data_IF_082348201416
#
_entry.id   IF_082348201416
#
_cell.length_a   1.000
_cell.length_b   1.000
_cell.length_c   1.000
_cell.angle_alpha   90.00
_cell.angle_beta   90.00
_cell.angle_gamma   90.00
#
_symmetry.space_group_name_H-M   'P 1'
#
loop_
_entity.id
_entity.type
_entity.pdbx_description
1 polymer ?
#
# COMPACT_ATOMS: atom_id res chain seq x y z
N UNK A 1 25.43 21.69 80.64
CA UNK A 1 25.37 20.50 80.68
C UNK A 1 26.26 19.80 79.33
N UNK A 2 27.57 19.45 79.38
CA UNK A 2 28.17 18.34 79.41
C UNK A 2 27.34 16.93 78.20
N UNK A 3 28.03 16.89 77.24
CA UNK A 3 28.69 15.74 76.71
C UNK A 3 28.14 14.98 76.28
N UNK A 4 28.70 14.09 75.32
CA UNK A 4 29.84 13.92 74.34
C UNK A 4 29.65 12.93 73.16
N UNK A 5 30.08 13.27 72.11
CA UNK A 5 31.13 12.69 71.17
C UNK A 5 30.81 11.15 70.76
N UNK A 6 30.72 10.06 69.80
CA UNK A 6 32.26 10.44 68.91
C UNK A 6 31.91 10.16 67.51
N UNK A 7 32.49 10.73 66.66
CA UNK A 7 33.97 10.90 65.86
C UNK A 7 33.77 9.77 65.27
N UNK A 8 34.03 9.42 63.80
CA UNK A 8 35.68 9.82 63.28
C UNK A 8 35.45 9.94 61.43
N UNK A 9 35.93 11.04 61.33
CA UNK A 9 36.51 11.50 60.05
C UNK A 9 37.96 10.59 59.58
N UNK A 10 37.79 10.67 58.25
CA UNK A 10 39.30 10.76 57.58
C UNK A 10 39.35 10.33 56.23
N UNK A 11 39.14 11.59 55.08
CA UNK A 11 40.04 11.82 54.52
C UNK A 11 41.11 11.38 53.60
N UNK A 12 41.03 12.34 52.66
CA UNK A 12 42.60 12.09 51.38
C UNK A 12 42.02 12.04 50.17
N UNK A 13 41.52 13.02 49.06
CA UNK A 13 42.87 13.46 48.34
C UNK A 13 43.85 12.73 47.33
N UNK A 14 44.20 13.27 46.34
CA UNK A 14 43.75 14.90 45.25
C UNK A 14 44.31 15.05 44.36
N UNK A 15 43.56 15.84 43.29
CA UNK A 15 44.55 16.39 42.15
C UNK A 15 45.09 15.59 40.97
N UNK A 16 45.07 16.49 39.50
CA UNK A 16 44.99 17.07 38.85
C UNK A 16 45.10 17.07 37.57
N UNK A 17 45.05 17.93 36.77
CA UNK A 17 45.56 18.30 35.48
C UNK A 17 44.73 17.53 34.14
N UNK A 18 44.22 18.24 33.29
CA UNK A 18 45.33 18.69 32.03
C UNK A 18 44.52 18.33 30.31
N UNK A 19 43.77 18.73 29.42
CA UNK A 19 43.33 19.41 28.50
C UNK A 19 43.88 18.36 27.38
N UNK A 20 43.09 18.04 26.63
CA UNK A 20 43.08 18.25 25.01
C UNK A 20 43.99 16.60 24.25
N UNK A 21 42.54 16.01 23.49
CA UNK A 21 42.59 16.15 21.70
C UNK A 21 41.48 15.74 20.99
N UNK A 22 41.30 16.02 20.28
CA UNK A 22 40.27 16.30 18.64
C UNK A 22 40.13 14.85 18.13
N UNK A 23 39.00 14.44 17.79
CA UNK A 23 38.93 13.77 16.19
C UNK A 23 37.83 14.38 15.55
N UNK A 24 38.39 14.49 13.91
CA UNK A 24 37.99 15.14 13.02
C UNK A 24 36.58 15.01 12.49
N UNK A 25 35.84 16.26 12.39
CA UNK A 25 34.62 16.26 11.14
C UNK A 25 35.43 15.33 9.74
N UNK A 26 34.30 14.81 9.73
CA UNK A 26 34.46 14.11 7.72
C UNK A 26 32.70 14.85 7.22
N UNK A 27 32.76 16.19 7.09
CA UNK A 27 31.40 16.97 6.28
C UNK A 27 31.40 16.31 4.79
N UNK A 28 30.62 15.41 4.77
CA UNK A 28 29.61 14.94 3.19
C UNK A 28 28.25 15.84 3.84
N UNK A 29 28.40 17.06 2.87
CA UNK A 29 27.02 17.48 2.50
C UNK A 29 26.39 16.71 1.60
N UNK A 30 25.12 16.15 2.25
CA UNK A 30 24.09 16.04 1.03
C UNK A 30 22.81 16.81 0.81
N UNK A 31 23.26 17.78 0.65
CA UNK A 31 21.21 18.33 0.25
C UNK A 31 20.43 17.56 -0.56
N UNK A 32 19.32 17.22 0.03
CA UNK A 32 18.09 16.89 -0.40
C UNK A 32 17.14 17.42 0.40
N UNK A 33 16.79 18.79 -0.16
CA UNK A 33 15.48 19.29 0.27
C UNK A 33 13.74 18.98 -0.95
N UNK A 34 13.30 17.93 -0.37
CA UNK A 34 12.12 17.45 -1.11
C UNK A 34 11.47 18.73 -1.05
N UNK A 35 11.02 19.52 -2.57
CA UNK A 35 10.20 20.78 -2.51
C UNK A 35 8.58 20.17 -2.76
N UNK A 36 7.70 20.98 -2.68
CA UNK A 36 6.28 20.99 -2.60
C UNK A 36 5.85 19.82 -3.88
N UNK A 37 5.10 18.73 -3.38
CA UNK A 37 4.02 18.17 -4.32
C UNK A 37 3.04 18.77 -4.84
N UNK A 38 3.10 19.44 -5.72
CA UNK A 38 2.48 19.82 -6.93
C UNK A 38 3.46 19.15 -8.30
N UNK A 39 3.10 17.79 -8.87
CA UNK A 39 4.08 16.96 -9.46
C UNK A 39 3.73 18.11 -10.66
N UNK A 40 4.18 18.40 -11.86
CA UNK A 40 3.60 18.56 -13.04
C UNK A 40 4.00 17.58 -13.85
N UNK A 41 3.24 16.83 -15.11
CA UNK A 41 3.85 15.82 -16.06
C UNK A 41 4.89 16.76 -16.82
N UNK A 42 5.95 15.89 -17.14
CA UNK A 42 7.01 15.99 -18.24
C UNK A 42 6.84 14.84 -18.93
N UNK A 43 6.56 14.84 -20.21
CA UNK A 43 6.84 13.98 -21.24
C UNK A 43 8.04 13.68 -21.27
N UNK A 44 8.56 12.83 -21.39
CA UNK A 44 9.98 12.14 -21.85
C UNK A 44 10.15 11.39 -22.99
N UNK A 45 10.19 12.13 -24.31
CA UNK A 45 10.35 11.16 -25.26
C UNK A 45 11.49 10.78 -24.63
N UNK A 46 11.14 9.42 -25.63
CA UNK A 46 12.40 8.01 -25.80
C UNK A 46 13.41 8.56 -26.69
N UNK A 47 14.61 9.29 -26.77
CA UNK A 47 15.65 8.88 -27.85
C UNK A 47 16.10 8.14 -27.67
N UNK A 48 16.22 6.41 -28.38
CA UNK A 48 16.91 5.57 -28.72
C UNK A 48 18.54 5.92 -28.84
N UNK A 49 19.90 6.25 -27.93
CA UNK A 49 21.01 5.70 -28.34
C UNK A 49 21.71 4.46 -28.64
N UNK A 50 21.92 4.18 -29.90
CA UNK A 50 23.06 3.15 -30.43
C UNK A 50 24.00 3.61 -30.11
N UNK A 51 24.89 2.20 -29.57
CA UNK A 51 26.21 2.19 -29.58
C UNK A 51 26.97 1.69 -30.20
N UNK A 52 27.41 1.84 -31.91
CA UNK A 52 28.42 1.55 -32.76
C UNK A 52 30.00 1.36 -32.09
N UNK A 53 30.45 0.12 -31.61
CA UNK A 53 31.56 -0.58 -31.78
C UNK A 53 32.37 0.02 -32.67
N UNK A 54 33.36 0.75 -32.96
CA UNK A 54 34.37 0.68 -34.23
C UNK A 54 35.76 -0.42 -33.70
N UNK A 55 36.04 -1.13 -34.85
CA UNK A 55 37.24 -1.61 -35.12
C UNK A 55 38.13 -0.97 -34.93
N UNK A 56 39.93 -1.69 -34.39
CA UNK A 56 40.77 -1.68 -34.82
C UNK A 56 41.98 -2.82 -34.69
N UNK A 57 42.96 -3.12 -35.31
CA UNK A 57 43.07 -4.62 -35.25
C UNK A 57 44.91 -4.17 -34.43
N UNK A 58 45.26 -5.49 -34.11
CA UNK A 58 46.54 -5.91 -34.36
C UNK A 58 47.31 -6.51 -32.62
N UNK A 59 47.93 -7.93 -33.39
CA UNK A 59 49.03 -8.15 -32.11
C UNK A 59 48.71 -10.07 -31.48
N UNK A 60 49.15 -10.69 -32.22
CA UNK A 60 49.08 -12.14 -32.03
C UNK A 60 49.79 -12.99 -30.65
N UNK A 61 49.68 -14.57 -30.60
CA UNK A 61 49.91 -15.07 -29.92
C UNK A 61 49.41 -16.01 -29.21
N UNK A 62 49.37 -17.70 -30.26
CA UNK A 62 48.98 -19.14 -29.50
C UNK A 62 48.65 -19.68 -28.75
N UNK A 63 48.06 -20.47 -28.85
CA UNK A 63 47.75 -21.73 -28.25
C UNK A 63 46.96 -21.92 -27.13
N UNK A 64 45.85 -22.47 -26.97
CA UNK A 64 45.24 -23.97 -27.05
C UNK A 64 43.78 -24.47 -27.35
N UNK A 65 43.35 -25.29 -27.81
CA UNK A 65 42.12 -25.72 -27.58
C UNK A 65 41.26 -26.42 -26.24
N UNK A 66 40.30 -25.71 -26.29
CA UNK A 66 39.09 -26.80 -25.71
C UNK A 66 37.44 -25.77 -25.96
N UNK A 67 36.57 -27.12 -26.31
CA UNK A 67 35.33 -27.00 -26.56
C UNK A 67 34.93 -27.06 -25.57
N UNK A 68 33.88 -26.08 -25.23
CA UNK A 68 32.46 -26.18 -24.47
C UNK A 68 31.62 -25.25 -25.00
N UNK A 69 30.33 -26.21 -24.60
CA UNK A 69 29.08 -26.04 -25.48
C UNK A 69 28.30 -24.65 -24.88
N UNK A 70 27.60 -24.27 -25.77
CA UNK A 70 26.31 -22.83 -25.70
C UNK A 70 25.05 -23.63 -24.38
N UNK A 71 24.86 -23.34 -23.48
CA UNK A 71 23.39 -23.35 -22.78
C UNK A 71 22.41 -22.43 -23.72
N UNK A 72 21.29 -22.70 -24.16
CA UNK A 72 20.23 -22.08 -25.12
C UNK A 72 19.19 -22.67 -24.01
N UNK A 73 18.42 -22.09 -23.97
CA UNK A 73 16.97 -22.36 -22.91
C UNK A 73 15.93 -23.31 -23.80
N UNK A 74 15.06 -24.40 -22.94
CA UNK A 74 13.79 -25.07 -23.57
C UNK A 74 13.16 -24.37 -22.37
N UNK A 75 11.74 -24.44 -22.43
CA UNK A 75 10.66 -24.59 -22.62
C UNK A 75 10.02 -25.55 -21.97
N UNK A 76 9.34 -25.25 -20.92
CA UNK A 76 8.54 -26.35 -19.61
C UNK A 76 7.53 -27.20 -20.97
N UNK A 77 7.80 -28.46 -20.51
CA UNK A 77 7.21 -29.57 -21.14
C UNK A 77 6.14 -30.38 -19.57
N UNK A 78 5.31 -30.94 -19.88
CA UNK A 78 4.43 -31.56 -18.92
C UNK A 78 4.85 -32.49 -18.25
N UNK A 79 5.25 -32.88 -16.74
CA UNK A 79 5.72 -33.80 -15.98
C UNK A 79 4.29 -34.84 -15.86
N UNK A 80 4.55 -35.69 -16.64
CA UNK A 80 3.75 -37.12 -16.48
C UNK A 80 4.07 -37.79 -15.55
N UNK A 81 3.09 -38.20 -14.93
CA UNK A 81 3.25 -39.29 -13.34
C UNK A 81 3.81 -39.93 -13.96
N UNK A 82 5.28 -40.59 -13.49
CA UNK A 82 5.74 -41.74 -13.52
C UNK A 82 5.29 -43.16 -12.98
N UNK A 83 4.79 -43.92 -13.35
CA UNK A 83 3.77 -45.41 -12.76
C UNK A 83 4.83 -46.39 -12.35
N UNK A 84 5.15 -46.89 -11.64
CA UNK A 84 5.96 -47.82 -10.83
C UNK A 84 4.97 -48.97 -11.66
N UNK A 85 5.22 -49.58 -12.62
CA UNK A 85 4.98 -51.16 -13.29
C UNK A 85 5.83 -51.93 -12.74
N UNK A 86 4.97 -52.95 -11.48
CA UNK A 86 5.06 -54.44 -11.84
C UNK A 86 4.40 -54.83 -10.42
N UNK A 87 3.07 -55.32 -10.39
CA UNK A 87 2.50 -56.31 -9.82
C UNK A 87 1.02 -56.67 -9.76
N UNK A 88 0.58 -58.00 -10.16
CA UNK A 88 -1.02 -58.00 -11.18
C UNK A 88 -1.89 -57.85 -10.14
N UNK A 89 -2.94 -57.33 -11.19
CA UNK A 89 -4.33 -57.77 -11.06
C UNK A 89 -4.89 -57.89 -9.66
N UNK A 90 -5.31 -56.38 -9.02
CA UNK A 90 -6.04 -56.33 -8.28
C UNK A 90 -6.32 -54.75 -7.40
N UNK A 91 -5.90 -53.52 -8.37
CA UNK A 91 -5.79 -52.75 -8.15
C UNK A 91 -6.40 -51.48 -8.58
N UNK A 92 -6.71 -51.70 -9.51
CA UNK A 92 -7.46 -51.10 -10.96
C UNK A 92 -8.78 -50.68 -9.94
N UNK A 93 -10.09 -51.47 -8.82
CA UNK A 93 -10.74 -50.56 -8.67
C UNK A 93 -10.39 -50.22 -7.46
N UNK A 94 -9.54 -50.40 -6.54
CA UNK A 94 -8.91 -49.76 -5.19
C UNK A 94 -8.56 -48.29 -5.70
N UNK A 95 -7.89 -48.13 -6.71
CA UNK A 95 -7.16 -46.61 -7.09
C UNK A 95 -8.74 -45.84 -7.94
N UNK A 96 -9.58 -45.80 -8.28
CA UNK A 96 -10.63 -45.26 -8.52
C UNK A 96 -11.36 -45.13 -7.33
N UNK A 97 -11.71 -45.42 -6.13
CA UNK A 97 -12.20 -45.15 -4.68
C UNK A 97 -11.20 -44.31 -3.91
N UNK A 98 -10.22 -43.98 -4.20
CA UNK A 98 -9.16 -43.29 -3.45
C UNK A 98 -9.22 -41.41 -3.75
N UNK A 99 -9.59 -41.26 -5.02
CA UNK A 99 -10.20 -40.18 -5.88
C UNK A 99 -11.34 -39.74 -6.07
N UNK A 100 -12.66 -40.53 -5.78
CA UNK A 100 -13.95 -40.00 -6.00
C UNK A 100 -14.28 -39.24 -4.50
N UNK A 101 -14.65 -37.66 -5.09
CA UNK A 101 -15.23 -37.10 -4.14
C UNK A 101 -16.12 -37.77 -3.13
N UNK A 102 -15.99 -37.45 -1.45
CA UNK A 102 -17.19 -37.73 -0.52
C UNK A 102 -17.42 -36.49 0.10
N UNK A 103 -19.18 -37.07 0.07
CA UNK A 103 -19.74 -35.99 1.07
C UNK A 103 -19.96 -36.52 2.64
N UNK A 104 -19.51 -37.52 3.10
CA UNK A 104 -19.40 -37.89 3.96
C UNK A 104 -18.35 -38.06 4.93
N UNK A 105 -17.30 -37.23 4.90
CA UNK A 105 -16.32 -37.05 5.82
C UNK A 105 -16.50 -36.72 7.85
N UNK A 106 -15.93 -38.29 8.65
CA UNK A 106 -15.80 -38.51 9.61
C UNK A 106 -15.20 -37.65 10.39
N UNK A 107 -14.03 -36.89 9.46
CA UNK A 107 -13.47 -35.85 10.46
C UNK A 107 -13.66 -34.27 10.54
N UNK A 108 -14.91 -34.45 9.89
CA UNK A 108 -15.42 -32.96 9.61
C UNK A 108 -15.58 -32.11 11.29
N UNK A 109 -16.24 -32.85 12.05
CA UNK A 109 -15.96 -32.35 13.62
C UNK A 109 -14.83 -31.77 14.28
N UNK A 110 -13.60 -32.44 13.70
CA UNK A 110 -12.31 -31.79 13.77
C UNK A 110 -11.78 -30.41 13.78
N UNK A 111 -12.71 -29.75 12.70
CA UNK A 111 -12.42 -28.33 12.45
C UNK A 111 -12.71 -27.86 13.12
N UNK A 112 -11.08 -26.75 13.27
CA UNK A 112 -11.39 -25.51 14.30
C UNK A 112 -11.25 -24.39 13.47
N UNK A 113 -12.52 -23.50 13.18
CA UNK A 113 -12.55 -22.38 12.62
C UNK A 113 -11.60 -20.79 13.60
N UNK A 114 -11.71 -21.45 14.90
CA UNK A 114 -10.86 -20.32 15.37
C UNK A 114 -9.55 -19.71 15.25
N UNK A 115 -8.69 -20.84 15.12
CA UNK A 115 -7.37 -20.31 14.94
C UNK A 115 -7.15 -20.47 13.06
N UNK A 116 -8.25 -20.39 12.13
CA UNK A 116 -8.01 -20.04 10.68
C UNK A 116 -7.56 -19.07 10.42
N UNK A 117 -6.75 -18.37 10.01
CA UNK A 117 -6.06 -17.16 9.21
C UNK A 117 -5.76 -17.20 8.35
N UNK A 118 -6.50 -16.48 6.98
CA UNK A 118 -6.18 -16.70 5.90
C UNK A 118 -5.66 -15.35 5.56
N UNK A 119 -5.19 -14.48 6.13
CA UNK A 119 -4.40 -12.64 5.51
C UNK A 119 -2.86 -13.03 5.67
N UNK A 120 -2.24 -14.19 5.97
CA UNK A 120 -0.77 -14.63 6.11
C UNK A 120 -0.25 -15.01 4.57
N UNK A 121 0.77 -14.67 4.53
CA UNK A 121 1.10 -15.32 2.75
C UNK A 121 1.11 -16.93 2.92
N UNK A 122 0.81 -17.55 1.59
CA UNK A 122 0.74 -18.78 1.48
C UNK A 122 2.35 -19.27 1.09
N UNK A 123 2.21 -19.75 2.25
CA UNK A 123 3.70 -20.31 2.56
C UNK A 123 3.96 -21.61 3.77
N UNK A 124 4.48 -22.91 3.12
CA UNK A 124 4.52 -23.62 4.08
C UNK A 124 5.06 -23.28 5.04
N UNK A 125 4.67 -23.86 6.10
CA UNK A 125 5.60 -23.60 7.54
C UNK A 125 6.99 -24.16 8.20
N UNK A 126 7.26 -25.39 6.95
CA UNK A 126 8.28 -26.18 7.31
C UNK A 126 8.79 -25.87 6.01
N UNK A 127 8.79 -25.89 4.83
CA UNK A 127 9.48 -26.02 3.35
C UNK A 127 9.70 -24.44 2.71
N UNK A 128 8.82 -23.30 3.22
CA UNK A 128 8.79 -21.79 2.87
C UNK A 128 8.68 -21.87 1.20
N UNK A 129 7.83 -23.05 0.87
CA UNK A 129 7.64 -22.83 -0.52
C UNK A 129 6.18 -22.71 -0.71
N UNK A 130 5.72 -21.70 -1.57
CA UNK A 130 4.48 -20.90 -2.06
C UNK A 130 3.78 -22.62 -2.94
N UNK A 131 4.60 -23.41 -3.18
CA UNK A 131 3.84 -24.08 -4.41
C UNK A 131 2.93 -25.11 -3.76
N UNK A 132 1.80 -25.08 -4.11
CA UNK A 132 0.95 -26.41 -4.04
C UNK A 132 0.84 -26.25 -2.86
N UNK A 133 0.07 -25.23 -1.91
CA UNK A 133 0.40 -24.85 -0.17
C UNK A 133 -1.22 -25.42 0.02
N UNK A 134 -1.35 -26.20 1.65
CA UNK A 134 -2.78 -26.52 2.06
C UNK A 134 -2.43 -25.75 3.30
N UNK A 135 -4.06 -25.68 3.96
CA UNK A 135 -3.90 -24.95 5.40
C UNK A 135 -4.64 -26.12 5.95
N UNK A 136 -4.28 -26.54 7.18
CA UNK A 136 -4.61 -27.47 8.03
C UNK A 136 -6.36 -26.86 8.91
N UNK A 137 -7.13 -27.30 8.70
CA UNK A 137 -8.20 -27.16 9.41
C UNK A 137 -8.40 -26.87 10.71
N UNK A 138 -7.86 -28.06 11.08
CA UNK A 138 -7.46 -28.40 12.90
C UNK A 138 -6.55 -27.47 13.64
N UNK A 139 -5.30 -26.99 12.96
CA UNK A 139 -4.33 -25.90 13.32
C UNK A 139 -4.21 -24.67 12.69
N UNK A 140 -4.61 -24.52 11.87
CA UNK A 140 -4.67 -23.24 10.81
C UNK A 140 -3.17 -23.00 10.36
N UNK A 141 -2.08 -23.97 10.18
CA UNK A 141 -0.59 -24.04 9.73
C UNK A 141 -1.29 -24.48 8.09
N UNK A 142 -0.09 -24.30 7.54
CA UNK A 142 0.46 -24.09 6.22
C UNK A 142 1.23 -25.23 5.67
N UNK A 143 0.66 -26.59 5.07
CA UNK A 143 1.82 -27.63 4.89
C UNK A 143 1.57 -27.32 2.87
N UNK A 144 2.94 -27.26 2.85
CA UNK A 144 3.23 -28.08 1.00
C UNK A 144 2.57 -29.10 0.96
N UNK A 145 2.07 -29.55 -0.56
CA UNK A 145 1.81 -30.98 -0.90
C UNK A 145 0.51 -31.71 -0.43
N UNK A 146 0.48 -32.63 -0.87
CA UNK A 146 -0.47 -33.42 -0.65
C UNK A 146 -0.27 -35.40 -0.74
N UNK A 147 0.72 -35.09 -1.88
CA UNK A 147 1.34 -36.54 -1.70
C UNK A 147 2.05 -37.53 -0.42
N UNK A 148 2.37 -38.69 -0.61
CA UNK A 148 3.18 -39.30 0.11
C UNK A 148 4.35 -39.15 1.31
N UNK A 149 5.16 -38.31 0.34
CA UNK A 149 6.35 -37.26 0.53
C UNK A 149 6.41 -35.86 1.54
N UNK A 150 4.71 -35.82 1.40
CA UNK A 150 4.15 -34.17 1.32
C UNK A 150 4.53 -33.66 3.25
N UNK A 151 4.86 -32.64 3.64
CA UNK A 151 4.22 -31.92 4.69
C UNK A 151 3.54 -31.92 5.33
N UNK A 152 2.14 -32.00 4.05
CA UNK A 152 0.96 -31.99 4.74
C UNK A 152 0.42 -32.98 5.21
N UNK A 153 0.79 -34.54 4.40
CA UNK A 153 0.65 -35.85 4.64
C UNK A 153 1.25 -36.31 5.65
N UNK A 154 2.89 -35.90 5.70
CA UNK A 154 3.21 -36.32 6.89
C UNK A 154 2.70 -35.26 8.66
N UNK A 155 1.96 -34.36 8.13
CA UNK A 155 1.46 -33.68 9.25
C UNK A 155 0.25 -34.81 9.87
N UNK A 156 -0.27 -35.05 8.92
CA UNK A 156 -1.52 -35.41 8.72
C UNK A 156 -1.62 -36.88 9.73
N UNK A 157 -0.31 -37.60 9.44
CA UNK A 157 -0.14 -38.46 10.50
C UNK A 157 0.49 -38.60 11.84
N UNK A 158 1.55 -37.30 11.42
CA UNK A 158 1.99 -37.40 13.56
C UNK A 158 0.83 -36.29 14.52
N UNK A 159 0.68 -35.65 13.40
CA UNK A 159 -0.98 -34.52 14.48
C UNK A 159 -1.54 -35.07 14.36
N UNK A 160 -2.26 -36.52 13.48
CA UNK A 160 -3.93 -36.88 13.75
C UNK A 160 -4.52 -35.75 13.05
N UNK A 161 -4.48 -34.78 12.20
CA UNK A 161 -5.12 -33.59 11.32
C UNK A 161 -5.35 -34.45 10.16
N UNK A 162 -6.90 -34.12 9.62
CA UNK A 162 -6.98 -34.84 8.32
C UNK A 162 -7.43 -34.12 7.08
N UNK A 163 -8.08 -32.73 8.03
CA UNK A 163 -8.65 -32.25 6.89
C UNK A 163 -7.96 -31.19 6.65
N UNK A 164 -7.53 -30.32 5.20
CA UNK A 164 -6.97 -29.75 4.37
C UNK A 164 -7.76 -28.80 3.21
N UNK A 165 -7.51 -27.64 3.35
CA UNK A 165 -7.74 -26.65 1.89
C UNK A 165 -6.74 -26.27 1.60
N UNK A 166 -6.64 -26.75 -0.20
CA UNK A 166 -5.96 -25.92 -0.94
C UNK A 166 -5.88 -24.50 -1.11
N UNK A 167 -4.95 -23.86 -0.66
CA UNK A 167 -4.76 -22.10 -0.60
C UNK A 167 -5.27 -21.56 -1.82
N UNK A 168 -4.85 -22.24 -3.10
CA UNK A 168 -4.95 -22.06 -4.24
C UNK A 168 -6.71 -22.55 -5.53
N UNK A 169 -6.75 -23.62 -4.47
CA UNK A 169 -7.97 -23.92 -5.69
C UNK A 169 -9.67 -24.18 -5.05
N UNK A 170 -9.33 -24.09 -3.80
CA UNK A 170 -10.02 -24.02 -2.29
C UNK A 170 -11.02 -25.17 -2.56
N UNK A 171 -10.33 -26.29 -3.05
CA UNK A 171 -10.89 -27.76 -2.76
C UNK A 171 -10.13 -27.97 -1.67
N UNK A 172 -11.04 -29.14 -0.64
CA UNK A 172 -10.86 -29.52 0.38
C UNK A 172 -10.35 -30.67 0.55
N UNK A 173 -9.75 -31.37 1.19
CA UNK A 173 -9.48 -32.67 1.11
C UNK A 173 -9.09 -33.84 2.45
N UNK A 174 -9.12 -34.92 2.87
CA UNK A 174 -9.06 -35.61 3.92
C UNK A 174 -7.49 -36.54 3.73
N UNK A 175 -6.71 -35.96 4.30
CA UNK A 175 -5.16 -36.75 4.24
C UNK A 175 -5.10 -37.64 5.55
N UNK A 176 -4.87 -38.70 5.35
CA UNK A 176 -3.97 -39.54 4.27
C UNK A 176 -4.53 -39.77 3.54
N UNK A 177 -6.01 -40.45 3.48
CA UNK A 177 -6.69 -40.98 2.78
C UNK A 177 -6.76 -40.12 1.25
N UNK A 178 -6.39 -39.21 0.83
CA UNK A 178 -6.33 -38.67 -0.59
C UNK A 178 -7.63 -38.13 -1.23
N UNK A 179 -8.73 -38.25 -0.81
CA UNK A 179 -10.01 -38.20 -1.19
C UNK A 179 -10.51 -36.62 -1.19
N UNK A 180 -11.30 -36.05 -2.20
CA UNK A 180 -11.86 -34.31 -2.22
C UNK A 180 -13.09 -34.43 -1.14
N UNK A 181 -13.04 -33.66 -0.34
CA UNK A 181 -14.36 -33.40 0.81
C UNK A 181 -15.71 -32.49 0.41
N UNK A 182 -16.61 -33.29 -0.80
CA UNK A 182 -17.71 -31.93 -0.82
C UNK A 182 -18.70 -31.98 0.03
N UNK A 183 -18.67 -30.94 1.03
CA UNK A 183 -19.20 -30.34 2.19
C UNK A 183 -19.84 -28.70 1.98
N UNK A 184 -21.27 -28.76 2.33
CA UNK A 184 -21.60 -27.06 2.20
C UNK A 184 -21.18 -26.56 3.88
N UNK A 185 -21.15 -27.67 4.73
CA UNK A 185 -20.43 -27.00 5.90
C UNK A 185 -19.29 -26.24 5.93
N UNK A 186 -18.30 -26.34 4.87
CA UNK A 186 -17.14 -25.84 4.57
C UNK A 186 -17.37 -24.48 3.90
N UNK A 187 -18.39 -24.25 3.43
CA UNK A 187 -18.78 -23.01 2.17
C UNK A 187 -18.17 -21.85 3.35
N UNK A 188 -18.05 -21.54 4.52
CA UNK A 188 -17.64 -20.32 5.17
C UNK A 188 -16.17 -20.11 5.27
N UNK A 189 -15.55 -21.38 4.96
CA UNK A 189 -13.89 -21.41 4.95
C UNK A 189 -13.78 -20.79 3.84
N UNK A 190 -14.31 -21.75 2.69
CA UNK A 190 -14.16 -20.89 1.33
C UNK A 190 -14.33 -19.23 1.25
N UNK A 191 -15.44 -18.82 2.13
CA UNK A 191 -15.74 -18.03 1.81
C UNK A 191 -15.40 -16.31 2.34
N UNK A 192 -14.07 -17.26 3.59
CA UNK A 192 -13.11 -15.92 4.14
C UNK A 192 -11.77 -16.57 3.62
N UNK A 193 -11.34 -17.20 3.04
CA UNK A 193 -10.41 -17.97 2.33
C UNK A 193 -9.95 -16.89 1.12
N UNK A 194 -11.03 -16.91 0.09
CA UNK A 194 -11.48 -15.75 -0.73
C UNK A 194 -12.89 -15.36 -0.69
N UNK A 195 -13.01 -14.29 -0.57
CA UNK A 195 -14.52 -13.44 -0.85
C UNK A 195 -15.01 -12.93 -2.05
N UNK A 196 -16.26 -13.44 -2.02
CA UNK A 196 -16.58 -13.10 -3.61
C UNK A 196 -17.89 -12.05 -3.34
N UNK A 197 -17.96 -11.41 -4.11
CA UNK A 197 -19.27 -10.51 -4.65
C UNK A 197 -20.06 -10.59 -5.86
N UNK A 198 -21.08 -10.87 -5.70
CA UNK A 198 -21.85 -10.55 -6.80
C UNK A 198 -21.96 -9.01 -7.28
N UNK A 199 -22.32 -8.64 -8.81
CA UNK A 199 -22.73 -7.06 -9.26
C UNK A 199 -23.63 -6.62 -7.95
N UNK A 200 -25.05 -7.47 -8.51
CA UNK A 200 -25.99 -6.99 -7.34
C UNK A 200 -25.60 -7.02 -5.96
N UNK A 201 -25.05 -7.98 -5.27
CA UNK A 201 -24.83 -7.31 -3.95
C UNK A 201 -23.89 -6.10 -3.52
N UNK A 202 -23.05 -6.08 -4.49
CA UNK A 202 -21.88 -4.72 -4.55
C UNK A 202 -23.29 -3.39 -4.84
N UNK A 203 -23.96 -3.56 -5.72
CA UNK A 203 -24.93 -2.52 -5.76
C UNK A 203 -25.91 -2.56 -4.66
N UNK A 204 -25.41 -3.77 -3.73
CA UNK A 204 -26.38 -3.04 -2.76
C UNK A 204 -26.07 -2.91 -1.16
N UNK A 205 -24.68 -3.03 -1.48
CA UNK A 205 -23.45 -2.90 -0.19
C UNK A 205 -23.47 -1.87 0.58
N UNK A 206 -23.81 -0.47 -0.15
CA UNK A 206 -24.46 1.21 0.12
C UNK A 206 -25.72 1.32 1.14
N UNK A 207 -26.86 0.38 0.56
CA UNK A 207 -27.71 0.15 1.26
C UNK A 207 -28.10 -0.25 2.76
N UNK A 208 -27.14 -1.51 2.88
CA UNK A 208 -26.95 -2.26 3.81
C UNK A 208 -26.05 -1.71 4.97
N UNK A 209 -27.03 -1.70 6.48
CA UNK A 209 -26.60 -1.40 7.31
C UNK A 209 -26.60 -2.41 9.07
N UNK A 210 -26.82 -3.33 8.11
CA UNK A 210 -26.27 -4.96 8.81
C UNK A 210 -25.33 -5.00 9.52
N UNK A 211 -25.27 -5.24 10.80
CA UNK A 211 -23.94 -5.82 11.56
C UNK A 211 -23.80 -7.28 11.28
N UNK A 212 -22.55 -7.59 10.89
CA UNK A 212 -21.95 -8.94 11.10
C UNK A 212 -21.25 -9.07 12.14
N UNK A 213 -21.24 -10.38 12.50
CA UNK A 213 -20.95 -10.90 13.99
C UNK A 213 -19.91 -11.98 13.52
N UNK A 214 -18.63 -11.32 14.13
CA UNK A 214 -17.75 -12.81 13.96
C UNK A 214 -17.46 -13.98 14.87
N UNK A 215 -17.19 -15.05 14.71
CA UNK A 215 -17.03 -16.40 15.45
C UNK A 215 -16.54 -15.67 16.61
N UNK A 216 -15.81 -15.03 17.49
CA UNK A 216 -15.38 -14.54 18.67
C UNK A 216 -16.59 -13.50 19.15
N UNK A 217 -17.77 -13.69 18.91
CA UNK A 217 -18.59 -12.77 18.73
C UNK A 217 -18.67 -11.19 19.15
N UNK A 218 -17.93 -11.29 18.49
CA UNK A 218 -17.73 -9.46 18.10
C UNK A 218 -18.21 -9.17 16.91
N UNK A 219 -19.03 -7.69 17.26
CA UNK A 219 -19.91 -7.10 16.28
C UNK A 219 -19.30 -6.02 15.47
N UNK A 220 -19.46 -6.55 14.21
CA UNK A 220 -18.69 -5.31 13.23
C UNK A 220 -19.71 -4.94 11.76
N UNK A 221 -19.38 -3.88 11.44
CA UNK A 221 -19.98 -3.66 10.08
C UNK A 221 -19.19 -4.03 8.77
N UNK A 222 -19.67 -4.60 8.09
CA UNK A 222 -18.43 -4.65 6.39
C UNK A 222 -18.34 -3.35 5.94
N UNK A 223 -16.41 -3.27 5.90
CA UNK A 223 -16.11 -1.87 5.17
C UNK A 223 -15.61 -1.40 6.69
N UNK A 224 -16.40 -1.45 7.97
CA UNK A 224 -15.86 -0.32 9.16
C UNK A 224 -14.97 -1.31 9.92
N UNK A 225 -14.62 -2.61 9.27
CA UNK A 225 -13.56 -3.11 10.10
C UNK A 225 -11.75 -2.39 10.62
N UNK A 226 -11.73 -3.14 11.68
CA UNK A 226 -10.22 -2.89 12.17
C UNK A 226 -9.39 -3.15 11.26
N UNK A 227 -8.08 -2.78 11.17
CA UNK A 227 -6.54 -2.98 10.35
C UNK A 227 -5.39 -3.42 11.00
N UNK A 228 -5.39 -4.87 10.84
CA UNK A 228 -3.94 -4.72 12.06
C UNK A 228 -2.93 -4.03 12.26
N UNK A 229 -2.07 -3.15 13.06
CA UNK A 229 -1.05 -2.68 12.58
C UNK A 229 0.21 -3.23 13.38
N UNK A 230 0.79 -3.53 12.22
CA UNK A 230 2.02 -4.28 11.89
C UNK A 230 3.61 -3.81 12.17
N UNK A 231 3.42 -3.24 13.40
CA UNK A 231 4.51 -1.86 13.71
C UNK A 231 4.52 -0.55 13.39
N UNK A 232 4.43 0.15 13.38
CA UNK A 232 4.03 1.61 12.47
C UNK A 232 3.68 1.45 11.21
N UNK A 233 2.58 0.79 11.23
CA UNK A 233 1.92 0.56 9.56
C UNK A 233 0.46 1.56 9.54
N UNK A 234 0.28 2.32 10.66
CA UNK A 234 -0.97 3.54 10.72
C UNK A 234 -1.37 3.74 9.08
N UNK A 235 -0.13 4.80 8.83
CA UNK A 235 -0.25 5.57 7.43
C UNK A 235 -0.82 4.99 6.60
N UNK A 236 -0.32 3.45 6.53
CA UNK A 236 -1.12 2.46 5.18
C UNK A 236 -2.64 2.45 5.74
N UNK A 237 -3.24 2.09 7.05
CA UNK A 237 -4.44 1.51 7.05
C UNK A 237 -4.94 2.64 7.26
N UNK A 238 -4.93 4.04 7.64
CA UNK A 238 -5.87 5.40 7.72
C UNK A 238 -6.01 5.33 6.21
N UNK A 239 -5.04 5.18 4.64
CA UNK A 239 -5.06 5.42 3.97
C UNK A 239 -5.64 4.51 3.16
N UNK A 240 -5.74 2.93 3.29
CA UNK A 240 -6.74 2.40 2.92
C UNK A 240 -8.15 2.70 3.59
N UNK A 241 -8.56 2.55 4.83
CA UNK A 241 -9.71 3.07 5.15
C UNK A 241 -10.76 3.99 3.99
N UNK A 242 -9.46 5.20 4.02
CA UNK A 242 -10.19 6.39 3.46
C UNK A 242 -10.67 5.92 2.12
N UNK A 243 -9.43 5.21 0.92
CA UNK A 243 -10.01 5.03 -0.26
C UNK A 243 -11.16 3.86 -0.21
N UNK A 244 -11.10 2.84 0.53
CA UNK A 244 -11.99 2.10 0.69
C UNK A 244 -13.70 2.24 0.42
N UNK A 245 -13.72 3.58 0.94
CA UNK A 245 -15.11 4.03 1.43
C UNK A 245 -15.46 4.65 -0.21
N UNK A 246 -14.62 4.91 -1.23
CA UNK A 246 -14.60 5.47 -2.49
C UNK A 246 -15.40 4.48 -2.95
N UNK A 247 -16.90 4.67 -3.25
CA UNK A 247 -17.79 3.55 -3.90
C UNK A 247 -17.31 3.13 -5.13
N UNK A 248 -17.57 3.66 -6.33
CA UNK A 248 -17.16 3.70 -7.46
C UNK A 248 -15.18 2.81 -7.59
N UNK A 249 -14.30 3.10 -6.95
CA UNK A 249 -13.34 2.53 -6.52
C UNK A 249 -13.34 1.13 -5.92
N UNK A 250 -14.27 0.83 -4.90
CA UNK A 250 -14.39 -0.14 -3.57
C UNK A 250 -15.10 -0.99 -5.00
N UNK A 251 -16.15 -0.94 -5.69
CA UNK A 251 -16.91 -1.44 -6.49
C UNK A 251 -15.67 -2.16 -7.37
N UNK A 252 -14.89 -1.41 -7.73
CA UNK A 252 -14.22 -2.06 -9.08
C UNK A 252 -13.57 -3.17 -8.38
N UNK A 253 -13.02 -2.50 -7.06
CA UNK A 253 -11.83 -3.97 -6.48
C UNK A 253 -12.71 -4.85 -6.04
N UNK A 254 -13.71 -5.00 -5.52
CA UNK A 254 -14.79 -6.14 -5.07
C UNK A 254 -15.55 -7.54 -6.02
N UNK A 255 -14.78 -6.73 -7.47
CA UNK A 255 -15.03 -8.10 -8.51
C UNK A 255 -13.60 -8.17 -9.75
N UNK A 256 -13.11 -9.28 -9.20
CA UNK A 256 -11.72 -9.61 -9.48
C UNK A 256 -11.76 -9.57 -11.22
N UNK A 257 -12.91 -9.69 -11.92
CA UNK A 257 -13.09 -9.82 -13.44
C UNK A 257 -12.36 -8.26 -13.67
N UNK A 258 -12.87 -7.40 -13.17
CA UNK A 258 -12.43 -5.71 -13.28
C UNK A 258 -10.92 -5.63 -13.82
N UNK A 259 -10.65 -6.39 -12.91
CA UNK A 259 -8.45 -6.05 -12.76
C UNK A 259 -7.39 -7.48 -12.82
N UNK A 260 -8.07 -8.63 -13.31
CA UNK A 260 -7.70 -9.44 -13.49
C UNK A 260 -6.46 -9.62 -14.47
N UNK A 261 -6.68 -9.20 -15.36
CA UNK A 261 -5.73 -8.98 -16.49
C UNK A 261 -4.38 -7.92 -16.49
N UNK A 262 -4.67 -7.63 -15.01
CA UNK A 262 -3.24 -6.81 -14.34
C UNK A 262 -2.56 -7.90 -13.42
N UNK A 263 -1.14 -7.82 -13.97
CA UNK A 263 -0.70 -8.99 -13.62
C UNK A 263 0.17 -8.64 -12.19
N UNK A 264 0.17 -7.48 -11.88
CA UNK A 264 0.69 -6.68 -10.69
C UNK A 264 0.44 -6.83 -9.26
N UNK A 265 1.54 -7.63 -8.71
CA UNK A 265 0.80 -8.32 -7.16
C UNK A 265 -0.17 -6.95 -6.13
N UNK A 266 0.75 -5.99 -6.44
CA UNK A 266 0.04 -4.80 -5.99
C UNK A 266 -1.39 -4.59 -6.46
N UNK A 267 -1.83 -4.88 -7.08
CA UNK A 267 -3.05 -4.28 -8.15
C UNK A 267 -4.00 -5.48 -7.06
N UNK A 268 -3.58 -6.75 -7.72
CA UNK A 268 -4.56 -8.14 -6.86
C UNK A 268 -4.35 -7.86 -5.45
N UNK A 269 -3.81 -8.00 -4.84
CA UNK A 269 -3.68 -7.55 -2.92
C UNK A 269 -4.51 -6.48 -2.60
N UNK A 270 -4.47 -5.46 -3.04
CA UNK A 270 -5.21 -4.24 -3.02
C UNK A 270 -6.82 -5.26 -3.10
N UNK A 271 -7.14 -5.86 -4.22
CA UNK A 271 -8.42 -5.58 -4.79
C UNK A 271 -8.83 -6.97 -3.20
N UNK A 272 -7.84 -8.21 -3.20
CA UNK A 272 -8.00 -8.88 -2.01
C UNK A 272 -8.48 -8.72 -0.83
N UNK A 273 -7.37 -7.66 -0.29
CA UNK A 273 -7.83 -6.61 0.96
C UNK A 273 -8.84 -6.20 0.77
N UNK A 274 -9.58 -5.01 -0.05
CA UNK A 274 -10.38 -4.67 -0.41
C UNK A 274 -12.23 -5.95 -0.18
N UNK A 275 -11.72 -6.99 -0.60
CA UNK A 275 -12.95 -8.20 -0.90
C UNK A 275 -12.92 -8.54 1.00
N UNK A 276 -11.75 -8.57 1.34
CA UNK A 276 -11.97 -9.24 3.05
C UNK A 276 -12.33 -8.15 3.85
N UNK A 277 -12.45 -6.59 3.75
CA UNK A 277 -12.38 -5.78 4.51
C UNK A 277 -14.36 -5.44 4.42
N UNK A 278 -14.62 -5.78 3.24
CA UNK A 278 -16.24 -5.71 2.88
C UNK A 278 -16.74 -6.93 3.19
N UNK A 279 -15.90 -7.93 3.78
CA UNK A 279 -17.10 -9.20 3.86
C UNK A 279 -17.57 -9.51 4.97
N UNK A 280 -19.00 -9.67 4.99
CA UNK A 280 -19.99 -9.94 5.95
C UNK A 280 -19.79 -11.25 7.27
N UNK A 281 -18.61 -12.26 6.50
CA UNK A 281 -18.57 -13.73 7.08
C UNK A 281 -17.65 -13.33 7.75
N UNK A 282 -16.60 -12.56 8.12
CA UNK A 282 -15.44 -12.87 8.19
C UNK A 282 -15.57 -13.50 9.88
N UNK A 283 -14.60 -14.74 10.14
CA UNK A 283 -14.15 -15.03 11.22
C UNK A 283 -13.46 -14.43 12.41
N UNK A 284 -13.09 -13.15 12.44
CA UNK A 284 -12.66 -12.05 13.24
C UNK A 284 -13.15 -10.59 12.95
N UNK A 285 -13.09 -9.90 13.48
CA UNK A 285 -13.71 -8.30 13.19
C UNK A 285 -12.60 -7.23 13.38
N UNK A 286 -11.26 -8.35 12.73
CA UNK A 286 -10.45 -7.49 12.12
C UNK A 286 -9.61 -8.18 10.90
N UNK A 287 -8.65 -7.49 9.86
CA UNK A 287 -8.07 -7.99 8.97
C UNK A 287 -6.54 -7.62 9.24
N UNK A 288 -6.06 -8.40 8.71
CA UNK A 288 -4.33 -8.09 8.83
C UNK A 288 -4.26 -7.94 7.59
N UNK A 289 -3.51 -6.85 6.88
CA UNK A 289 -3.11 -6.18 5.79
C UNK A 289 -1.55 -6.48 5.10
N UNK A 290 -1.12 -7.85 5.77
CA UNK A 290 0.29 -8.32 5.95
C UNK A 290 0.50 -8.21 4.36
N UNK A 291 -0.30 -9.28 3.93
CA UNK A 291 0.13 -9.27 2.25
C UNK A 291 0.30 -8.70 1.14
N UNK A 292 -0.89 -7.20 1.76
CA UNK A 292 -0.57 -5.93 0.88
C UNK A 292 0.34 -5.35 1.45
N UNK A 293 1.14 -5.46 2.40
CA UNK A 293 2.14 -4.74 3.03
C UNK A 293 3.69 -5.08 2.21
N UNK A 294 3.88 -6.54 2.10
CA UNK A 294 4.64 -6.68 1.84
C UNK A 294 4.62 -6.81 -0.61
N UNK A 295 3.48 -6.36 -0.96
CA UNK A 295 3.42 -5.81 -2.20
C UNK A 295 3.80 -4.68 -2.09
N UNK A 296 3.20 -4.18 -1.10
CA UNK A 296 3.65 -2.72 -1.61
C UNK A 296 4.93 -2.36 -1.19
N UNK A 297 6.03 -3.23 -0.08
CA UNK A 297 7.45 -2.99 0.29
C UNK A 297 8.45 -3.31 -1.26
N UNK A 298 7.42 -4.57 -1.55
CA UNK A 298 7.87 -4.64 -3.60
C UNK A 298 8.23 -3.49 -4.19
N UNK A 299 6.96 -3.27 -4.32
CA UNK A 299 6.66 -2.47 -5.93
C UNK A 299 6.99 -0.73 -5.36
N UNK A 300 7.23 -0.44 -4.19
CA UNK A 300 8.10 0.42 -3.50
C UNK A 300 9.44 0.40 -3.76
N UNK A 301 10.34 -0.14 -4.07
CA UNK A 301 11.54 -0.42 -3.79
C UNK A 301 12.13 -0.52 -2.51
N UNK A 302 10.88 -0.75 -0.66
CA UNK A 302 11.58 -0.96 -0.14
C UNK A 302 11.42 0.62 0.39
N UNK A 303 10.68 1.55 0.11
CA UNK A 303 10.30 2.72 0.33
C UNK A 303 9.39 2.95 1.50
N UNK A 304 8.25 2.14 1.32
CA UNK A 304 7.82 2.24 2.47
C UNK A 304 7.53 0.62 3.71
N UNK A 305 8.29 0.67 4.30
CA UNK A 305 9.02 -0.55 5.01
C UNK A 305 8.27 -0.74 6.12
N UNK A 306 7.65 -2.08 6.69
CA UNK A 306 7.01 -2.05 8.26
C UNK A 306 8.28 -2.10 9.58
N UNK A 307 7.71 -1.60 9.81
CA UNK A 307 8.32 -0.86 11.39
C UNK A 307 8.73 0.40 11.03
N UNK A 308 8.81 1.23 10.07
CA UNK A 308 8.98 2.60 9.92
C UNK A 308 7.83 3.25 9.53
N UNK A 309 7.26 4.20 9.93
CA UNK A 309 6.81 5.21 10.17
C UNK A 309 6.89 6.06 8.78
N UNK A 310 5.95 6.51 8.07
CA UNK A 310 5.52 7.27 6.92
C UNK A 310 4.37 8.37 7.09
N UNK A 311 4.61 8.98 5.67
CA UNK A 311 3.24 10.06 5.70
C UNK A 311 2.64 9.54 5.11
N UNK A 312 1.18 9.59 5.60
CA UNK A 312 -0.02 8.93 4.70
C UNK A 312 -0.05 9.38 2.99
N UNK A 313 -0.17 10.70 3.40
CA UNK A 313 -0.42 11.40 2.09
C UNK A 313 0.74 11.27 0.73
N UNK A 314 1.71 10.84 1.36
CA UNK A 314 2.84 10.23 0.52
C UNK A 314 2.91 9.18 -0.16
N UNK A 315 2.68 7.87 1.24
CA UNK A 315 1.41 7.07 0.68
C UNK A 315 0.56 6.62 -0.11
N UNK A 316 -0.51 7.69 0.09
CA UNK A 316 -1.55 7.64 -1.03
C UNK A 316 -1.76 8.36 -2.28
N UNK A 317 -0.33 8.96 -2.86
CA UNK A 317 -0.24 9.73 -3.82
C UNK A 317 0.61 8.92 -4.48
N UNK A 318 1.80 7.79 -3.77
CA UNK A 318 2.77 6.81 -4.59
C UNK A 318 1.57 5.85 -4.90
N UNK A 319 0.66 5.17 -4.05
CA UNK A 319 -0.16 4.06 -4.21
C UNK A 319 -0.88 4.75 -5.76
N UNK A 320 -1.95 5.81 -5.16
CA UNK A 320 -2.29 6.31 -6.36
C UNK A 320 -2.02 6.14 -7.92
N UNK A 321 -1.08 7.04 -7.99
CA UNK A 321 -0.55 6.52 -9.37
C UNK A 321 0.19 5.38 -9.62
N UNK A 322 0.84 4.62 -8.80
CA UNK A 322 1.12 3.18 -8.90
C UNK A 322 0.08 2.20 -9.47
N UNK A 323 -1.53 2.41 -8.67
CA UNK A 323 -2.15 1.81 -8.93
C UNK A 323 -2.74 2.31 -10.52
N UNK A 324 -2.90 3.40 -10.82
CA UNK A 324 -2.79 4.11 -12.00
C UNK A 324 -2.07 3.46 -13.03
N UNK A 325 -1.05 3.62 -13.33
CA UNK A 325 0.44 2.87 -14.04
C UNK A 325 -0.30 1.06 -14.08
N UNK A 326 -0.34 0.64 -13.49
CA UNK A 326 -0.47 -0.48 -13.78
C UNK A 326 -2.02 -1.03 -14.26
N UNK A 327 -2.98 -0.20 -13.85
CA UNK A 327 -4.13 -0.37 -14.35
C UNK A 327 -4.86 0.04 -15.63
N UNK A 328 -3.55 1.12 -16.17
CA UNK A 328 -4.02 1.75 -17.40
C UNK A 328 -3.86 0.60 -18.89
N UNK A 329 -4.83 0.38 -19.38
CA UNK A 329 -4.83 -0.44 -20.64
C UNK A 329 -3.94 0.93 -21.89
N UNK A 330 -3.05 -0.15 -22.66
CA UNK A 330 -2.30 1.06 -23.40
C UNK A 330 -2.82 1.53 -24.97
N UNK A 331 -4.35 1.25 -24.57
CA UNK A 331 -5.48 1.98 -25.70
C UNK A 331 -6.19 3.25 -24.98
N UNK A 332 -6.00 3.43 -23.79
CA UNK A 332 -6.71 4.33 -23.31
C UNK A 332 -5.83 4.73 -21.93
N UNK A 333 -5.46 5.93 -22.15
CA UNK A 333 -4.86 6.78 -20.41
C UNK A 333 -5.87 6.75 -19.33
N UNK A 334 -6.56 6.05 -18.89
CA UNK A 334 -7.61 5.94 -18.05
C UNK A 334 -7.08 4.81 -17.66
N UNK A 335 -7.97 4.92 -16.54
CA UNK A 335 -7.88 3.72 -14.97
C UNK A 335 -9.38 4.49 -14.11
N UNK A 336 -9.64 3.20 -13.59
CA UNK A 336 -10.80 3.92 -12.12
C UNK A 336 -10.56 4.76 -11.49
N UNK A 337 -8.86 4.97 -10.82
CA UNK A 337 -8.03 6.02 -10.50
C UNK A 337 -8.48 7.07 -10.79
N UNK A 338 -8.54 7.65 -12.19
CA UNK A 338 -8.61 8.87 -13.09
C UNK A 338 -9.68 9.45 -13.28
N UNK A 339 -10.68 8.05 -13.08
CA UNK A 339 -12.65 8.35 -13.39
C UNK A 339 -12.84 8.83 -11.27
N UNK A 340 -12.26 8.24 -10.90
CA UNK A 340 -12.63 8.97 -9.25
C UNK A 340 -11.71 10.24 -9.03
N UNK A 341 -10.50 10.46 -9.35
CA UNK A 341 -10.07 11.34 -8.46
C UNK A 341 -9.02 12.57 -9.33
N UNK A 342 -9.07 12.60 -10.60
CA UNK A 342 -8.34 12.84 -11.82
C UNK A 342 -9.13 14.46 -11.77
N UNK A 343 -8.88 15.53 -11.18
CA UNK A 343 -9.52 17.15 -11.35
C UNK A 343 -8.62 17.58 -12.00
N UNK A 344 -8.55 18.56 -12.75
CA UNK A 344 -8.19 19.48 -13.77
C UNK A 344 -7.51 21.19 -12.79
N UNK A 345 -6.38 21.66 -12.99
CA UNK A 345 -6.08 23.24 -12.45
C UNK A 345 -5.51 23.78 -13.67
N UNK A 346 -6.25 24.90 -13.89
CA UNK A 346 -5.13 26.07 -14.47
C UNK A 346 -4.28 26.82 -13.80
N UNK A 347 -3.33 26.57 -13.99
CA UNK A 347 -2.00 27.67 -13.21
C UNK A 347 -1.54 28.89 -14.13
N UNK A 348 -2.23 30.01 -13.86
CA UNK A 348 -1.66 31.13 -14.54
C UNK A 348 -0.23 31.99 -13.28
N UNK A 349 1.08 31.81 -14.51
CA UNK A 349 1.87 32.35 -13.46
C UNK A 349 2.89 33.83 -14.29
N UNK A 350 2.60 34.43 -13.67
CA UNK A 350 2.96 35.96 -13.52
C UNK A 350 4.75 36.40 -13.05
N UNK A 351 5.80 36.29 -14.07
CA UNK A 351 7.18 36.49 -14.06
C UNK A 351 7.07 38.11 -14.07
N UNK A 352 7.57 39.00 -13.13
CA UNK A 352 8.60 40.13 -13.50
C UNK A 352 9.58 40.01 -13.76
N UNK A 353 9.71 40.90 -15.24
CA UNK A 353 10.85 41.08 -15.75
C UNK A 353 11.80 41.66 -15.02
N UNK A 354 13.09 41.47 -14.35
CA UNK A 354 14.02 42.17 -13.78
C UNK A 354 15.13 42.48 -14.67
N UNK A 355 14.80 42.68 -15.94
CA UNK A 355 15.87 43.15 -16.87
C UNK A 355 15.12 44.19 -17.65
N UNK A 356 15.45 45.38 -17.48
CA UNK A 356 15.98 46.90 -18.27
C UNK A 356 16.53 47.65 -16.78
N UNK A 357 17.53 47.78 -17.60
CA UNK A 357 18.27 49.29 -17.11
C UNK A 357 17.22 50.23 -17.55
N UNK A 358 16.99 51.28 -16.67
CA UNK A 358 16.63 52.67 -17.56
C UNK A 358 15.53 52.84 -18.22
N UNK A 359 14.34 53.41 -17.36
CA UNK A 359 13.25 54.00 -17.92
C UNK A 359 12.59 53.07 -19.30
N UNK A 360 11.58 52.70 -19.05
CA UNK A 360 10.31 52.72 -19.59
C UNK A 360 8.80 51.84 -18.45
N UNK A 361 8.25 52.61 -18.38
CA UNK A 361 7.14 52.90 -17.37
C UNK A 361 6.12 51.40 -17.93
N UNK A 362 6.33 50.95 -18.98
CA UNK A 362 5.74 49.24 -18.68
C UNK A 362 6.44 48.03 -18.50
N UNK A 363 6.73 47.61 -17.32
CA UNK A 363 7.40 46.66 -17.23
C UNK A 363 6.65 45.20 -17.59
N UNK A 364 7.32 44.56 -18.66
CA UNK A 364 6.35 43.58 -19.22
C UNK A 364 6.34 42.26 -18.65
N UNK A 365 4.91 42.33 -18.10
CA UNK A 365 4.72 41.02 -17.27
C UNK A 365 5.03 39.80 -18.11
N UNK A 366 5.40 38.80 -18.03
CA UNK A 366 5.54 37.61 -18.61
C UNK A 366 4.58 36.45 -18.06
N UNK A 367 3.43 36.22 -18.69
CA UNK A 367 2.52 35.46 -18.17
C UNK A 367 2.21 33.94 -18.62
N UNK A 368 2.65 33.20 -17.90
CA UNK A 368 2.65 31.92 -18.56
C UNK A 368 1.08 30.95 -18.08
N UNK A 369 -0.26 30.29 -18.77
CA UNK A 369 -1.19 29.51 -18.76
C UNK A 369 -0.53 28.15 -18.75
N UNK A 370 -0.86 27.24 -17.67
CA UNK A 370 -0.74 25.90 -17.66
C UNK A 370 -1.90 25.13 -17.64
N UNK A 371 -2.41 24.40 -17.93
CA UNK A 371 -3.37 23.09 -17.14
C UNK A 371 -2.27 21.55 -16.93
N UNK A 372 -2.84 21.38 -15.15
CA UNK A 372 -2.21 20.85 -14.70
C UNK A 372 -2.86 19.62 -14.04
N UNK A 373 -3.04 18.23 -14.43
CA UNK A 373 -3.96 17.64 -13.61
C UNK A 373 -3.80 16.83 -12.15
N UNK A 374 -4.60 16.89 -11.30
CA UNK A 374 -4.02 16.40 -10.16
C UNK A 374 -4.60 15.49 -9.18
N UNK A 375 -4.20 14.95 -8.45
CA UNK A 375 -5.35 13.82 -7.98
C UNK A 375 -5.46 13.92 -6.37
N UNK A 376 -4.64 15.22 -5.92
CA UNK A 376 -5.32 15.75 -4.12
C UNK A 376 -4.76 17.10 -4.55
N UNK A 377 -5.59 17.64 -3.77
CA UNK A 377 -5.66 19.74 -3.86
C UNK A 377 -4.54 19.35 -2.33
N UNK A 378 -3.28 20.25 -2.46
CA UNK A 378 -2.90 20.41 -1.26
C UNK A 378 -2.73 21.79 -0.79
N UNK A 379 -3.78 21.79 -0.09
CA UNK A 379 -4.12 23.31 1.11
C UNK A 379 -2.94 23.77 2.05
N UNK A 380 -2.79 25.29 1.67
CA UNK A 380 -1.92 25.88 2.62
C UNK A 380 -2.79 25.96 3.81
N UNK A 381 -2.49 25.92 5.55
CA UNK A 381 -2.93 26.25 6.37
C UNK A 381 -1.79 27.65 6.29
N UNK A 382 -2.84 28.43 7.28
CA UNK A 382 -1.74 29.65 7.48
C UNK A 382 -0.43 29.46 8.64
N UNK A 383 0.37 30.45 8.42
CA UNK A 383 1.57 30.37 9.32
C UNK A 383 0.88 30.29 10.73
N UNK A 384 1.61 29.72 11.88
CA UNK A 384 1.43 29.62 12.96
C UNK A 384 1.92 31.02 13.64
N UNK A 385 0.82 31.71 14.41
CA UNK A 385 1.62 32.96 15.10
C UNK A 385 2.92 33.09 15.90
N UNK A 386 3.58 33.86 15.58
CA UNK A 386 5.26 33.50 16.20
C UNK A 386 4.99 34.13 17.76
N UNK A 387 3.99 34.72 17.92
CA UNK A 387 3.95 34.31 19.31
C UNK A 387 2.85 33.99 20.37
N UNK A 388 3.16 33.28 21.07
CA UNK A 388 1.92 32.69 21.97
C UNK A 388 2.03 33.17 23.36
N UNK A 389 0.75 33.82 23.02
CA UNK A 389 0.03 34.92 24.50
C UNK A 389 0.20 33.84 25.19
N UNK A 390 0.30 34.26 26.39
CA UNK A 390 0.90 33.81 27.67
C UNK A 390 -0.44 33.14 28.16
N UNK A 391 -1.77 34.08 27.59
CA UNK A 391 -3.32 33.73 28.29
C UNK A 391 -3.74 32.43 27.44
N UNK A 392 -2.94 32.05 26.29
CA UNK A 392 -3.50 31.40 25.35
C UNK A 392 -2.88 30.02 25.54
N UNK A 393 -2.32 29.52 26.28
CA UNK A 393 -1.57 27.92 26.40
C UNK A 393 -2.85 26.87 25.31
N UNK A 394 -4.07 27.50 25.82
CA UNK A 394 -5.12 26.70 24.76
C UNK A 394 -5.59 26.54 23.75
N UNK A 395 -5.95 27.65 23.24
CA UNK A 395 -6.66 27.85 21.82
C UNK A 395 -6.03 27.75 20.50
N UNK A 396 -6.61 26.44 20.23
CA UNK A 396 -6.20 26.23 18.68
C UNK A 396 -6.81 27.05 17.84
N UNK A 397 -5.43 27.51 17.42
CA UNK A 397 -6.19 28.73 16.10
C UNK A 397 -6.98 27.97 14.90
N UNK A 398 -8.39 28.28 14.80
CA UNK A 398 -9.45 28.18 13.93
C UNK A 398 -9.35 28.56 12.33
N UNK A 399 -9.35 27.89 11.33
CA UNK A 399 -9.46 28.41 10.17
C UNK A 399 -10.32 27.63 8.90
N UNK A 400 -11.50 28.81 8.69
CA UNK A 400 -12.71 27.83 8.12
C UNK A 400 -12.06 27.23 6.40
N UNK A 401 -12.31 26.08 6.14
CA UNK A 401 -11.63 25.92 4.84
C UNK A 401 -11.93 26.04 3.71
N UNK A 402 -13.06 26.98 3.48
CA UNK A 402 -13.54 28.11 2.70
C UNK A 402 -12.51 29.01 2.37
N UNK A 403 -11.79 29.54 3.47
CA UNK A 403 -11.22 31.11 3.30
C UNK A 403 -9.48 29.63 2.61
N UNK A 404 -9.23 28.84 2.93
CA UNK A 404 -8.03 28.03 2.29
C UNK A 404 -8.26 27.77 1.28
N UNK A 405 -9.41 27.26 0.77
CA UNK A 405 -9.91 26.70 -0.70
C UNK A 405 -9.96 27.78 -1.70
N UNK A 406 -9.68 29.37 -1.04
CA UNK A 406 -9.67 30.36 -2.27
C UNK A 406 -8.52 30.61 -3.02
N UNK A 407 -7.07 29.83 -2.26
CA UNK A 407 -6.49 29.72 -3.38
C UNK A 407 -6.89 29.19 -4.59
N UNK A 408 -7.82 28.53 -4.99
CA UNK A 408 -7.77 27.89 -5.95
C UNK A 408 -9.51 28.52 -6.86
N UNK A 409 -9.73 29.98 -6.59
CA UNK A 409 -10.15 30.48 -6.85
C UNK A 409 -10.27 31.45 -8.26
N UNK A 410 -8.89 31.46 -8.88
CA UNK A 410 -8.23 32.44 -10.15
C UNK A 410 -8.23 33.54 -9.52
N UNK A 411 -8.52 34.43 -8.58
CA UNK A 411 -8.08 35.42 -7.94
C UNK A 411 -6.93 36.02 -6.98
N UNK A 412 -7.03 34.89 -6.20
CA UNK A 412 -5.81 34.81 -5.21
C UNK A 412 -4.72 34.33 -5.49
N UNK A 413 -3.55 35.36 -5.38
CA UNK A 413 -2.51 35.72 -5.93
C UNK A 413 -1.74 34.99 -4.49
N UNK A 414 -0.65 33.51 -4.90
CA UNK A 414 -0.05 32.93 -4.37
C UNK A 414 2.00 33.58 -4.84
N UNK A 415 2.59 34.15 -3.77
CA UNK A 415 3.75 34.35 -4.15
C UNK A 415 4.66 32.94 -3.92
N UNK A 416 5.33 32.55 -5.00
CA UNK A 416 6.45 31.50 -4.80
C UNK A 416 7.69 32.00 -5.02
N UNK A 417 8.12 31.68 -4.32
CA UNK A 417 9.82 32.88 -3.71
C UNK A 417 11.02 31.89 -4.66
N UNK A 418 11.01 30.32 -4.95
CA UNK A 418 11.95 29.48 -5.71
C UNK A 418 11.10 28.73 -6.98
N UNK A 419 11.63 29.00 -7.75
CA UNK A 419 13.32 29.46 -8.29
C UNK A 419 13.64 30.61 -8.73
N UNK A 420 12.42 31.28 -9.06
CA UNK A 420 12.34 33.05 -9.25
C UNK A 420 10.82 33.47 -8.78
N UNK A 421 11.01 34.49 -7.90
CA UNK A 421 9.96 35.21 -7.42
C UNK A 421 9.02 35.54 -8.53
N UNK A 422 7.62 34.56 -8.38
CA UNK A 422 6.33 34.46 -9.51
C UNK A 422 5.39 34.69 -8.34
N UNK A 423 4.34 35.08 -8.92
CA UNK A 423 2.88 35.24 -8.58
C UNK A 423 2.17 34.30 -9.60
N UNK A 424 1.73 33.56 -8.69
CA UNK A 424 1.06 32.25 -9.29
C UNK A 424 -0.61 32.31 -9.09
N UNK A 425 -1.63 32.10 -9.62
CA UNK A 425 -2.73 32.13 -9.72
C UNK A 425 -3.53 30.66 -10.02
N UNK A 426 -4.59 29.95 -9.07
CA UNK A 426 -4.82 28.55 -9.36
C UNK A 426 -6.49 28.74 -9.97
N UNK A 427 -6.77 28.01 -10.41
CA UNK A 427 -8.19 27.80 -10.48
C UNK A 427 -8.61 26.44 -10.89
N UNK A 428 -9.80 25.72 -10.68
CA UNK A 428 -10.13 24.39 -10.97
C UNK A 428 -11.11 24.48 -12.09
N UNK A 429 -10.31 24.08 -13.33
CA UNK A 429 -11.09 23.65 -13.96
C UNK A 429 -12.05 22.28 -14.65
N UNK A 430 -11.62 21.65 -14.06
CA UNK A 430 -12.50 20.18 -13.22
C UNK A 430 -12.12 19.54 -12.19
N UNK A 431 -13.55 19.37 -11.79
CA UNK A 431 -13.54 18.95 -10.88
C UNK A 431 -13.94 17.16 -10.69
N UNK A 432 -12.87 16.41 -9.75
CA UNK A 432 -13.35 14.89 -9.73
C UNK A 432 -14.81 14.47 -8.91
N UNK A 433 -14.94 13.15 -9.13
CA UNK A 433 -16.04 12.56 -8.40
C UNK A 433 -15.91 12.75 -6.82
N UNK A 434 -14.43 12.17 -6.64
CA UNK A 434 -14.22 12.34 -5.49
C UNK A 434 -12.78 13.26 -5.34
N UNK A 435 -13.54 14.48 -4.21
CA UNK A 435 -12.19 15.54 -3.91
C UNK A 435 -11.28 14.98 -3.04
N UNK A 436 -9.86 14.80 -2.98
CA UNK A 436 -8.74 14.63 -2.18
C UNK A 436 -8.60 15.95 -1.52
N UNK A 437 -8.45 16.49 -0.38
CA UNK A 437 -7.71 18.03 0.31
C UNK A 437 -6.90 17.31 0.94
N UNK A 438 -5.69 17.83 1.24
CA UNK A 438 -4.39 17.66 1.79
C UNK A 438 -4.12 18.84 2.40
N UNK A 439 -4.41 18.78 3.71
CA UNK A 439 -3.75 20.06 4.60
C UNK A 439 -2.24 19.98 5.41
N UNK A 440 -1.84 20.87 4.05
CA UNK A 440 -0.25 20.85 4.67
C UNK A 440 -0.14 21.48 6.20
N UNK A 441 0.35 20.53 6.99
CA UNK A 441 0.26 20.49 8.17
C UNK A 441 2.13 20.79 8.40
N UNK A 442 2.65 19.87 8.03
CA UNK A 442 4.12 19.74 8.32
C UNK A 442 5.14 20.67 7.37
N UNK A 443 5.96 21.66 8.14
CA UNK A 443 6.68 22.01 7.31
C UNK A 443 8.02 21.72 7.61
N UNK A 444 9.05 21.48 6.96
CA UNK A 444 10.59 21.47 7.32
C UNK A 444 11.39 22.58 7.06
N UNK A 445 11.70 23.50 8.40
CA UNK A 445 12.03 24.30 8.38
C UNK A 445 14.17 23.82 8.68
N UNK A 446 15.11 24.80 8.59
CA UNK A 446 16.47 24.65 8.57
C UNK A 446 16.58 23.80 9.59
N UNK A 447 15.94 23.40 10.54
CA UNK A 447 16.65 22.83 12.07
C UNK A 447 15.72 21.17 12.09
N UNK A 448 14.37 21.27 11.90
CA UNK A 448 13.55 20.18 12.26
C UNK A 448 11.98 20.27 11.54
N UNK A 449 11.04 19.41 11.66
CA UNK A 449 9.77 19.65 10.91
C UNK A 449 9.09 20.03 12.08
N UNK A 450 8.01 21.19 11.90
CA UNK A 450 7.13 21.96 12.44
C UNK A 450 5.66 21.39 12.24
N UNK A 451 5.12 21.24 12.99
CA UNK A 451 3.79 20.79 13.00
C UNK A 451 2.94 22.12 12.82
N UNK A 452 2.26 22.67 11.99
CA UNK A 452 1.00 23.40 12.09
C UNK A 452 -0.37 22.89 13.10
N UNK A 453 -0.28 23.71 14.38
CA UNK A 453 -1.83 22.84 14.85
C UNK A 453 -2.81 23.56 14.50
N UNK A 454 -2.88 24.48 13.54
CA UNK A 454 -4.05 25.02 12.92
C UNK A 454 -4.98 24.00 13.24
N UNK A 455 -6.48 24.33 13.50
CA UNK A 455 -7.42 23.34 13.17
C UNK A 455 -8.45 23.80 11.85
N UNK A 456 -8.47 23.07 11.35
CA UNK A 456 -9.68 23.42 9.79
C UNK A 456 -11.26 23.40 10.40
N UNK A 457 -12.13 23.90 10.31
CA UNK A 457 -13.38 23.90 10.23
C UNK A 457 -14.07 23.50 9.49
N UNK A 458 -15.01 22.68 8.77
CA UNK A 458 -15.76 22.14 7.61
C UNK A 458 -17.03 21.85 8.60
N UNK A 459 -18.04 21.87 7.68
CA UNK A 459 -19.34 21.20 8.04
C UNK A 459 -19.24 20.10 7.04
N UNK A 460 -19.74 18.87 7.40
CA UNK A 460 -19.79 17.77 6.43
C UNK A 460 -21.14 17.76 5.30
N UNK A 461 -21.95 18.64 5.63
CA UNK A 461 -23.16 19.03 4.93
C UNK A 461 -23.17 19.94 3.57
N UNK A 462 -22.53 20.77 3.34
CA UNK A 462 -22.50 21.44 2.44
C UNK A 462 -21.17 22.35 2.25
N UNK A 463 -19.85 21.31 1.73
CA UNK A 463 -19.16 22.19 0.93
C UNK A 463 -19.60 22.34 -0.47
N UNK A 464 -19.93 23.60 -0.64
CA UNK A 464 -20.48 23.99 -1.65
C UNK A 464 -18.95 24.62 -2.43
N UNK A 465 -18.30 23.63 -3.08
CA UNK A 465 -17.00 23.87 -4.11
C UNK A 465 -17.56 24.44 -5.34
N UNK A 466 -18.59 24.44 -5.88
CA UNK A 466 -19.30 25.15 -6.91
C UNK A 466 -19.24 26.52 -6.52
N UNK A 467 -19.07 27.48 -6.11
CA UNK A 467 -18.58 28.75 -5.69
C UNK A 467 -16.83 29.07 -6.38
N UNK A 468 -16.12 27.85 -6.29
CA UNK A 468 -14.80 28.09 -7.01
C UNK A 468 -14.87 27.55 -8.34
N UNK A 469 -16.15 27.28 -8.91
CA UNK A 469 -16.20 26.86 -10.32
C UNK A 469 -16.53 28.25 -11.22
N UNK A 470 -16.39 28.45 -12.49
CA UNK A 470 -16.66 29.68 -13.31
C UNK A 470 -18.05 28.62 -14.11
N UNK A 471 -18.75 29.82 -13.87
CA UNK A 471 -20.07 29.73 -14.47
C UNK A 471 -20.18 29.65 -16.43
N UNK A 472 -18.82 29.29 -16.84
CA UNK A 472 -18.36 29.13 -18.26
C UNK A 472 -19.20 27.68 -18.87
N UNK A 473 -20.18 26.91 -18.32
CA UNK A 473 -21.31 26.44 -19.39
C UNK A 473 -22.41 26.88 -18.55
N UNK A 474 -23.05 27.91 -19.46
CA UNK A 474 -24.18 28.34 -18.96
C UNK A 474 -24.97 29.03 -20.46
#
# INVERSE_FOLDING_TARGET
MKNRRVEEDNMGSEESGGISKRQRLDEHFSASGIENPLVPYNDVDDEEEDFERGETANGGGKVEENRGQVVAAENGEDEEEEEDLYGEDNSLEKRKSQFEPREDCPYLDTVNRQVLDFDFEKFCSVSLSNLNVYACLVCGKYYQGRGKKSHAYTHSLEAGHHVYVNLRTEKVYCLPDGYEIIDPSLDDIRHVLNPRFTRDQVKQLDKNRQWSRALDGSDYLPGMVGLNNIKETDFVNVTIQSLMRVTPLRNFFLIPENYQHCKSPLVQRYGELTRKIWHARNFKGQVSPHEFLQAVMKASKKRFRIGQQSDPVEFMAWLLNTLHANLRTSKKNNSIIYECFQGELEVVKEIPNKAITEKKENGDIFTETSRMPFLMLGLDLPPPPLFKDVMEKNIIPQVPLFNILKKFDGETVTEVVRPRVARMKYRVIRLPQYLILHMQRFKKNNFFIEKNPHFSQFSCEELGVERFYSSANA
#
